data_IF_662309849885
#
_entry.id   IF_662309849885
#
_cell.length_a   1.000
_cell.length_b   1.000
_cell.length_c   1.000
_cell.angle_alpha   90.00
_cell.angle_beta   90.00
_cell.angle_gamma   90.00
#
_symmetry.space_group_name_H-M   'P 1'
#
loop_
_entity.id
_entity.type
_entity.pdbx_description
1 polymer ?
#
# COMPACT_ATOMS: atom_id res chain seq x y z
N UNK A 1 -17.00 -10.80 -7.37
CA UNK A 1 -16.49 -10.06 -6.32
C UNK A 1 -15.17 -10.56 -5.16
N UNK A 2 -14.59 -9.69 -4.73
CA UNK A 2 -13.47 -10.07 -3.48
C UNK A 2 -12.91 -10.63 -4.27
N UNK A 3 -12.04 -11.86 -3.62
CA UNK A 3 -11.17 -12.69 -3.41
C UNK A 3 -11.39 -13.90 -5.22
N UNK A 4 -12.74 -13.33 -5.09
CA UNK A 4 -13.30 -14.88 -6.42
C UNK A 4 -12.97 -13.86 -7.56
N UNK A 5 -13.17 -12.49 -7.47
CA UNK A 5 -12.99 -11.76 -8.89
C UNK A 5 -11.69 -11.37 -8.88
N UNK A 6 -10.95 -10.96 -7.76
CA UNK A 6 -9.44 -10.54 -8.32
C UNK A 6 -8.33 -11.58 -6.95
N UNK A 7 -7.72 -12.46 -7.36
CA UNK A 7 -6.96 -12.94 -6.72
C UNK A 7 -5.30 -12.62 -6.73
N UNK A 8 -4.45 -12.75 -5.61
CA UNK A 8 -3.02 -12.76 -5.75
C UNK A 8 -2.54 -13.30 -4.64
N UNK A 9 -1.59 -14.04 -4.82
CA UNK A 9 -0.70 -14.60 -3.66
C UNK A 9 -1.12 -14.37 -2.31
N UNK A 10 -1.08 -15.56 -1.44
CA UNK A 10 -1.48 -15.34 0.22
C UNK A 10 -0.44 -14.88 0.79
N UNK A 11 0.64 -14.23 0.44
CA UNK A 11 1.87 -13.54 1.46
C UNK A 11 1.23 -11.95 1.54
N UNK A 12 1.57 -11.94 1.97
CA UNK A 12 0.90 -10.70 2.53
C UNK A 12 -0.77 -10.92 3.25
N UNK A 13 -1.90 -11.92 2.91
CA UNK A 13 -3.35 -11.78 3.07
C UNK A 13 -3.98 -11.23 2.41
N UNK A 14 -3.80 -10.86 1.00
CA UNK A 14 -4.34 -9.71 0.45
C UNK A 14 -5.60 -9.71 0.11
N UNK A 15 -6.05 -11.10 0.17
CA UNK A 15 -7.28 -11.43 -0.18
C UNK A 15 -8.08 -11.07 0.89
N UNK A 16 -8.19 -10.91 2.46
CA UNK A 16 -8.87 -10.34 3.25
C UNK A 16 -9.45 -8.87 3.15
N UNK A 17 -8.04 -8.06 2.78
CA UNK A 17 -8.65 -6.74 2.09
C UNK A 17 -9.28 -6.62 0.68
N UNK A 18 -9.41 -7.52 -0.20
CA UNK A 18 -10.17 -7.89 -1.42
C UNK A 18 -11.72 -7.68 -0.99
N UNK A 19 -11.79 -8.87 0.15
CA UNK A 19 -12.90 -8.86 0.80
C UNK A 19 -13.73 -7.67 0.73
N UNK A 20 -12.69 -7.46 1.94
CA UNK A 20 -12.89 -6.38 2.83
C UNK A 20 -13.60 -5.07 1.83
N UNK A 21 -12.56 -4.63 0.89
CA UNK A 21 -12.95 -3.02 0.13
C UNK A 21 -14.30 -3.49 -0.74
N UNK A 22 -14.26 -4.56 -0.95
CA UNK A 22 -15.35 -5.12 -2.00
C UNK A 22 -16.55 -5.16 -1.75
N UNK A 23 -16.90 -5.69 -0.34
CA UNK A 23 -18.05 -5.54 0.53
C UNK A 23 -18.21 -4.02 0.74
N UNK A 24 -16.98 -3.28 1.20
CA UNK A 24 -17.51 -1.74 1.54
C UNK A 24 -18.07 -1.09 0.18
N UNK A 25 -18.00 -1.38 -0.89
CA UNK A 25 -18.37 -0.69 -1.86
C UNK A 25 -19.65 -1.43 -2.30
N UNK A 26 -19.89 -2.87 -2.26
CA UNK A 26 -21.27 -3.28 -2.45
C UNK A 26 -22.23 -3.01 -1.68
N UNK A 27 -21.96 -2.76 -0.08
CA UNK A 27 -22.89 -1.96 0.93
C UNK A 27 -23.39 -0.53 0.37
N UNK A 28 -22.49 0.37 -0.05
CA UNK A 28 -22.63 1.67 -0.43
C UNK A 28 -23.26 1.42 -1.69
N UNK A 29 -23.32 0.91 -2.54
CA UNK A 29 -24.35 0.99 -3.25
C UNK A 29 -26.08 0.21 -3.12
N UNK A 30 -25.97 -0.64 -2.46
CA UNK A 30 -27.02 -1.45 -2.13
C UNK A 30 -27.58 -0.53 -1.29
N UNK A 31 -27.32 0.45 -0.14
CA UNK A 31 -27.74 1.90 0.36
C UNK A 31 -27.93 2.75 -0.64
N UNK A 32 -27.07 2.84 -1.45
CA UNK A 32 -28.18 3.71 -2.71
C UNK A 32 -29.38 3.31 -3.23
N UNK A 33 -29.21 2.17 -3.29
CA UNK A 33 -30.23 1.52 -4.60
C UNK A 33 -31.63 1.85 -3.34
N UNK A 34 -31.33 1.78 -2.08
CA UNK A 34 -32.16 1.48 -0.98
C UNK A 34 -32.94 2.68 -0.69
N UNK A 35 -32.29 3.95 -1.35
CA UNK A 35 -32.24 5.71 -1.40
C UNK A 35 -32.96 5.71 -2.85
N UNK A 36 -33.36 4.85 -3.43
CA UNK A 36 -33.33 4.89 -5.28
C UNK A 36 -32.45 5.91 -5.65
N UNK A 37 -31.19 5.99 -5.13
CA UNK A 37 -30.54 6.61 -6.19
C UNK A 37 -29.86 6.17 -7.36
N UNK A 38 -29.51 6.64 -8.23
CA UNK A 38 -28.63 6.01 -9.38
C UNK A 38 -27.53 5.50 -9.48
N UNK A 39 -27.10 4.33 -9.37
CA UNK A 39 -25.58 3.14 -9.30
C UNK A 39 -25.04 3.48 -10.66
N UNK A 40 -25.32 3.58 -11.66
CA UNK A 40 -24.16 3.13 -12.67
C UNK A 40 -22.89 3.90 -13.06
N UNK A 41 -23.34 5.27 -12.25
CA UNK A 41 -21.32 5.83 -12.79
C UNK A 41 -20.94 5.68 -11.64
N UNK A 42 -21.90 5.27 -9.98
CA UNK A 42 -21.06 5.06 -8.86
C UNK A 42 -20.06 3.64 -8.58
N UNK A 43 -21.07 2.66 -9.62
CA UNK A 43 -20.43 1.35 -9.80
C UNK A 43 -19.43 1.22 -10.71
N UNK A 44 -19.44 1.57 -11.77
CA UNK A 44 -18.05 2.10 -12.43
C UNK A 44 -16.58 2.63 -12.14
N UNK A 45 -17.25 3.96 -11.10
CA UNK A 45 -15.90 4.41 -10.14
C UNK A 45 -15.43 3.18 -9.29
N UNK A 46 -15.85 2.60 -8.61
CA UNK A 46 -16.11 1.57 -7.43
C UNK A 46 -15.45 0.41 -8.03
N UNK A 47 -15.69 0.09 -9.58
CA UNK A 47 -15.08 -1.32 -10.11
C UNK A 47 -13.36 -0.49 -10.38
N UNK A 48 -13.55 0.72 -10.84
CA UNK A 48 -11.77 1.09 -11.40
C UNK A 48 -11.08 1.26 -9.40
N UNK A 49 -11.61 1.89 -8.60
CA UNK A 49 -11.24 1.74 -7.70
C UNK A 49 -10.30 0.45 -6.90
N UNK A 50 -11.32 -0.55 -7.37
CA UNK A 50 -11.20 -2.22 -7.19
C UNK A 50 -9.67 -2.17 -8.14
N UNK A 51 -10.06 -1.91 -9.01
CA UNK A 51 -8.95 -2.68 -10.11
C UNK A 51 -7.62 -1.85 -9.69
N UNK A 52 -7.42 -0.71 -9.87
CA UNK A 52 -6.70 0.17 -9.09
C UNK A 52 -5.83 -0.27 -7.88
N UNK A 53 -6.86 -0.42 -6.82
CA UNK A 53 -6.50 -1.21 -5.67
C UNK A 53 -5.36 -2.40 -6.02
N UNK A 54 -5.99 -3.25 -7.39
CA UNK A 54 -5.68 -4.74 -7.06
C UNK A 54 -4.40 -4.30 -8.12
N UNK A 55 -3.84 -3.69 -8.75
CA UNK A 55 -2.99 -3.30 -9.81
C UNK A 55 -1.52 -2.90 -9.07
N UNK A 56 -1.78 -2.41 -7.77
CA UNK A 56 -1.01 -1.52 -6.65
C UNK A 56 -0.64 -2.35 -5.90
N UNK A 57 -1.43 -3.65 -5.22
CA UNK A 57 -0.82 -4.91 -4.70
C UNK A 57 -0.03 -5.55 -5.40
N UNK A 58 -0.91 -5.98 -6.73
CA UNK A 58 -0.08 -6.60 -7.83
C UNK A 58 1.30 -6.36 -7.30
N UNK A 59 1.70 -4.99 -7.65
CA UNK A 59 3.08 -4.70 -7.80
C UNK A 59 3.67 -5.27 -6.78
N UNK A 60 3.64 -5.44 -5.34
CA UNK A 60 4.38 -5.85 -4.58
C UNK A 60 5.30 -7.69 -4.43
N UNK A 61 3.74 -8.22 -5.38
CA UNK A 61 4.15 -10.02 -5.88
C UNK A 61 5.13 -9.93 -6.97
N UNK A 62 4.96 -9.39 -8.04
CA UNK A 62 5.23 -9.46 -9.56
C UNK A 62 6.38 -9.26 -9.79
N UNK A 63 7.40 -10.14 -10.35
CA UNK A 63 8.84 -10.78 -10.68
C UNK A 63 9.50 -10.40 -8.94
N UNK A 64 8.62 -10.49 -8.11
CA UNK A 64 9.75 -10.18 -6.58
C UNK A 64 9.52 -11.29 -5.55
N UNK A 65 9.60 -12.62 -6.13
CA UNK A 65 10.17 -14.00 -5.52
C UNK A 65 11.23 -14.43 -5.35
N UNK A 66 12.47 -13.80 -6.17
CA UNK A 66 13.89 -13.87 -5.84
C UNK A 66 14.20 -12.96 -4.79
N UNK A 67 13.56 -12.10 -4.67
CA UNK A 67 14.18 -11.40 -3.32
C UNK A 67 13.49 -12.04 -1.72
N UNK A 68 12.38 -13.03 -2.24
CA UNK A 68 12.15 -13.75 -0.38
C UNK A 68 13.26 -14.62 -0.31
N UNK A 69 13.72 -14.94 -0.65
CA UNK A 69 15.03 -15.79 -0.33
C UNK A 69 16.43 -15.36 -0.02
N UNK A 70 16.14 -13.51 -0.21
CA UNK A 70 17.64 -12.71 0.45
C UNK A 70 17.48 -11.67 1.71
N UNK A 71 18.59 -12.69 2.40
CA UNK A 71 18.32 -12.07 3.48
C UNK A 71 18.89 -10.50 3.90
N UNK A 72 19.31 -10.32 2.98
CA UNK A 72 19.31 -8.75 3.01
C UNK A 72 18.38 -7.24 2.41
N UNK A 73 17.93 -7.97 1.46
CA UNK A 73 17.16 -7.53 0.77
C UNK A 73 15.76 -6.97 1.44
N UNK A 74 15.09 -8.67 1.55
CA UNK A 74 13.82 -8.99 2.21
C UNK A 74 13.67 -8.28 2.92
N UNK A 75 13.94 -7.68 4.32
CA UNK A 75 13.59 -7.07 5.24
C UNK A 75 13.41 -5.77 5.20
N UNK A 76 14.44 -5.37 4.07
CA UNK A 76 14.22 -3.79 3.66
C UNK A 76 12.76 -3.85 2.63
N UNK A 77 12.65 -4.89 1.77
CA UNK A 77 11.16 -5.02 1.45
C UNK A 77 10.04 -4.77 2.42
N UNK A 78 9.97 -6.17 3.09
CA UNK A 78 8.85 -5.53 4.32
C UNK A 78 8.78 -4.67 4.77
N UNK A 79 9.35 -3.74 4.93
CA UNK A 79 9.69 -2.25 5.87
C UNK A 79 8.83 -1.68 4.83
N UNK A 80 9.25 -1.51 3.71
CA UNK A 80 8.61 -0.61 2.63
C UNK A 80 7.11 -0.81 2.15
N UNK A 81 6.98 -2.32 2.16
CA UNK A 81 5.85 -2.84 1.71
C UNK A 81 4.74 -2.29 2.71
N UNK A 82 5.04 -2.36 4.18
CA UNK A 82 4.12 -1.98 5.27
C UNK A 82 4.29 -1.23 5.44
N UNK A 83 4.97 -0.15 5.23
CA UNK A 83 4.82 1.80 5.46
C UNK A 83 4.07 2.34 4.14
N UNK A 84 4.26 1.54 2.88
CA UNK A 84 3.04 1.87 1.73
C UNK A 84 1.89 1.42 1.81
N UNK A 85 1.47 0.36 2.35
CA UNK A 85 0.15 -0.14 2.97
C UNK A 85 -0.46 0.57 4.25
N UNK A 86 -0.25 0.81 5.07
CA UNK A 86 -0.59 1.09 6.32
C UNK A 86 -0.61 2.92 6.18
N UNK A 87 0.50 3.26 5.52
CA UNK A 87 0.80 4.72 5.56
C UNK A 87 -0.42 5.65 4.31
N UNK A 88 -0.96 4.51 3.31
CA UNK A 88 -1.52 5.24 2.10
C UNK A 88 -2.68 3.89 2.20
N UNK A 89 -3.19 2.69 1.57
CA UNK A 89 -4.01 2.16 1.23
C UNK A 89 -4.74 1.46 2.09
N UNK A 90 -4.43 1.54 3.61
CA UNK A 90 -5.00 1.13 4.66
C UNK A 90 -5.92 2.16 5.35
N UNK A 91 -5.14 2.98 5.05
CA UNK A 91 -5.57 4.81 6.15
C UNK A 91 -7.29 4.86 5.02
N UNK A 92 -7.53 4.63 3.96
CA UNK A 92 -8.77 5.15 3.30
C UNK A 92 -9.75 3.91 3.79
N UNK A 93 -9.48 2.75 4.10
CA UNK A 93 -10.31 1.77 4.79
C UNK A 93 -10.54 1.95 6.26
N UNK A 94 -9.52 1.93 7.14
CA UNK A 94 -9.11 2.63 8.28
C UNK A 94 -10.30 3.55 9.01
N UNK A 95 -10.24 4.42 8.35
CA UNK A 95 -10.68 6.25 8.42
C UNK A 95 -12.48 6.52 7.60
N UNK A 96 -12.91 4.96 7.37
CA UNK A 96 -14.19 5.30 6.27
C UNK A 96 -13.57 5.81 5.13
N UNK A 97 -13.06 6.25 4.30
CA UNK A 97 -12.76 7.25 3.28
C UNK A 97 -12.81 5.95 1.85
N UNK A 98 -13.20 5.28 1.59
CA UNK A 98 -13.35 4.24 0.27
C UNK A 98 -14.28 4.60 -0.50
N UNK A 99 -15.18 5.09 0.28
CA UNK A 99 -16.45 5.60 -0.83
C UNK A 99 -16.56 7.31 -0.94
N UNK A 100 -15.54 7.57 0.21
CA UNK A 100 -15.55 9.48 -0.10
C UNK A 100 -14.76 9.65 -1.22
N UNK A 101 -15.34 10.23 -2.66
CA UNK A 101 -14.75 10.20 -3.87
C UNK A 101 -14.12 11.58 -3.60
N UNK A 102 -14.29 12.36 -2.81
CA UNK A 102 -14.32 14.16 -2.80
C UNK A 102 -12.66 13.88 -1.90
N UNK A 103 -12.22 13.31 -0.90
CA UNK A 103 -11.21 13.64 -0.85
C UNK A 103 -10.18 12.25 -1.11
N UNK A 104 -10.54 11.45 -1.85
CA UNK A 104 -9.99 10.80 -2.85
C UNK A 104 -9.12 11.96 -4.51
N UNK A 105 -10.18 12.75 -4.71
CA UNK A 105 -10.01 13.40 -5.95
C UNK A 105 -9.24 14.96 -5.12
N UNK A 106 -8.94 15.38 -4.01
CA UNK A 106 -8.01 16.25 -3.69
C UNK A 106 -6.93 15.64 -3.31
N UNK A 107 -6.98 14.33 -3.06
CA UNK A 107 -5.30 13.74 -3.10
C UNK A 107 -4.84 13.04 -4.61
N UNK A 108 -5.48 12.74 -5.48
CA UNK A 108 -5.47 12.39 -6.67
C UNK A 108 -3.68 12.46 -6.76
N UNK A 109 -2.84 13.52 -6.83
CA UNK A 109 -1.84 13.76 -7.17
C UNK A 109 -0.54 13.22 -6.30
N UNK A 110 -0.77 13.54 -5.38
CA UNK A 110 -0.37 12.61 -4.22
C UNK A 110 -0.16 10.92 -4.05
N UNK A 111 -2.10 10.73 -4.36
CA UNK A 111 -1.93 8.55 -4.51
C UNK A 111 -1.12 8.10 -5.89
N UNK A 112 -1.34 8.87 -6.68
CA UNK A 112 -0.31 8.97 -8.36
C UNK A 112 0.97 8.68 -7.76
N UNK A 113 1.36 9.62 -7.70
CA UNK A 113 3.07 10.07 -6.85
C UNK A 113 3.63 8.25 -6.21
N UNK A 114 2.79 8.04 -4.98
CA UNK A 114 2.90 7.40 -4.23
C UNK A 114 2.97 6.07 -4.76
N UNK A 115 2.01 5.79 -6.10
CA UNK A 115 2.01 4.36 -6.39
C UNK A 115 3.18 4.24 -7.64
N UNK A 116 3.51 5.52 -8.17
CA UNK A 116 4.80 5.24 -9.22
C UNK A 116 5.99 5.51 -7.81
N UNK A 117 6.44 6.00 -7.25
CA UNK A 117 7.49 5.84 -6.10
C UNK A 117 7.42 4.17 -5.45
N UNK A 118 6.09 3.43 -5.53
CA UNK A 118 6.12 1.99 -5.19
C UNK A 118 6.42 0.96 -6.31
N UNK A 119 6.52 1.42 -7.72
CA UNK A 119 7.19 1.03 -8.84
C UNK A 119 8.42 1.03 -8.86
N UNK A 120 9.25 2.09 -8.66
CA UNK A 120 10.53 2.47 -8.42
C UNK A 120 11.40 1.74 -7.53
N UNK A 121 10.53 1.61 -6.09
CA UNK A 121 11.47 1.18 -5.07
C UNK A 121 11.35 -0.51 -5.38
N UNK A 122 10.14 -1.07 -5.92
CA UNK A 122 10.14 -2.65 -6.03
C UNK A 122 10.86 -2.73 -7.27
N UNK A 123 11.22 -2.30 -8.18
CA UNK A 123 12.31 -2.16 -8.87
C UNK A 123 13.68 -2.03 -8.56
N UNK A 124 13.76 -1.31 -7.71
CA UNK A 124 15.01 -1.04 -7.17
C UNK A 124 15.62 -2.07 -6.39
N UNK A 125 14.67 -2.91 -5.58
CA UNK A 125 14.83 -3.64 -4.45
C UNK A 125 15.01 -4.97 -5.47
N UNK A 126 14.04 -5.48 -6.77
CA UNK A 126 15.03 -6.36 -7.58
C UNK A 126 16.25 -6.39 -8.01
N UNK A 127 16.74 -5.43 -8.44
CA UNK A 127 17.92 -5.20 -9.05
C UNK A 127 19.37 -4.95 -8.02
N UNK A 128 18.78 -4.97 -6.33
CA UNK A 128 19.64 -4.33 -5.65
C UNK A 128 19.86 -6.28 -5.38
N UNK A 129 18.50 -6.92 -4.97
CA UNK A 129 18.68 -8.94 -4.80
C UNK A 129 19.67 -8.99 -6.32
N UNK A 130 18.92 -9.08 -7.11
CA UNK A 130 20.11 -9.49 -8.54
C UNK A 130 21.88 -9.23 -7.96
N UNK A 131 22.19 -8.46 -7.03
CA UNK A 131 23.80 -8.20 -6.88
C UNK A 131 23.86 -8.22 -5.53
N UNK A 132 22.85 -8.75 -4.91
CA UNK A 132 23.34 -8.71 -3.00
C UNK A 132 23.76 -10.49 -3.01
N UNK A 133 24.84 -10.20 -1.80
CA UNK A 133 25.90 -11.35 -1.43
C UNK A 133 24.71 -12.19 -0.73
N UNK A 134 23.51 -12.02 -0.23
CA UNK A 134 22.77 -12.64 0.85
C UNK A 134 23.77 -13.32 1.59
N UNK A 135 24.01 -12.63 2.61
CA UNK A 135 24.29 -12.59 3.85
C UNK A 135 23.69 -12.83 4.61
N UNK A 136 24.20 -13.18 5.86
CA UNK A 136 22.73 -13.66 6.38
C UNK A 136 23.09 -12.77 7.45
N UNK A 137 22.61 -11.00 8.23
CA UNK A 137 22.62 -10.48 9.31
C UNK A 137 23.31 -11.48 10.66
N UNK A 138 24.02 -11.12 11.21
CA UNK A 138 24.25 -11.20 12.43
C UNK A 138 23.16 -11.56 13.49
N UNK A 139 22.16 -10.26 13.27
CA UNK A 139 20.97 -9.98 14.15
C UNK A 139 19.81 -9.90 12.99
N UNK A 140 18.31 -10.80 13.79
CA UNK A 140 17.21 -10.30 12.75
C UNK A 140 17.07 -8.94 13.28
N UNK A 141 16.47 -8.35 12.05
CA UNK A 141 15.70 -6.94 11.78
C UNK A 141 14.63 -7.33 12.63
N UNK A 142 14.22 -6.57 14.64
CA UNK A 142 13.31 -6.08 15.05
C UNK A 142 12.66 -4.95 14.51
N UNK A 143 11.40 -5.28 13.73
CA UNK A 143 10.50 -4.14 13.08
C UNK A 143 10.45 -3.36 14.64
N UNK A 144 10.21 -3.99 15.66
CA UNK A 144 9.63 -2.97 17.19
C UNK A 144 10.41 -2.03 17.56
N UNK A 145 12.11 -2.31 17.06
CA UNK A 145 12.98 -1.24 17.44
C UNK A 145 12.66 -0.25 16.36
N UNK A 146 11.72 0.22 15.45
CA UNK A 146 11.59 1.11 14.88
C UNK A 146 10.18 1.77 15.13
N UNK A 147 10.45 3.15 16.06
CA UNK A 147 9.33 3.50 17.21
C UNK A 147 8.73 4.30 15.91
N UNK A 148 8.92 4.77 14.80
CA UNK A 148 8.35 5.50 13.58
C UNK A 148 7.06 4.45 12.98
N UNK A 149 7.61 2.97 12.65
CA UNK A 149 6.80 1.90 12.04
C UNK A 149 5.67 1.50 13.35
N UNK A 150 5.75 1.21 14.26
CA UNK A 150 4.30 0.84 15.05
C UNK A 150 3.71 2.22 15.03
N UNK A 151 4.51 3.40 15.45
CA UNK A 151 3.08 4.35 15.20
C UNK A 151 2.80 4.55 14.14
N UNK A 152 3.08 4.43 12.79
CA UNK A 152 2.14 4.30 11.63
C UNK A 152 1.25 3.41 11.91
N UNK A 153 0.95 2.08 12.37
CA UNK A 153 0.11 0.72 12.46
C UNK A 153 -0.69 1.52 13.65
N UNK A 154 -0.70 1.97 14.48
CA UNK A 154 -1.23 2.43 15.57
C UNK A 154 -2.19 3.83 15.04
N UNK A 155 -1.84 4.38 14.28
CA UNK A 155 -2.01 5.60 13.74
C UNK A 155 -3.82 5.54 12.57
N UNK A 156 -3.66 4.10 12.65
CA UNK A 156 -4.79 3.28 11.67
C UNK A 156 -6.29 3.53 12.82
N UNK A 157 -6.00 3.65 14.01
CA UNK A 157 -7.25 3.48 14.49
C UNK A 157 -7.40 5.08 14.94
N UNK A 158 -6.45 6.25 14.82
CA UNK A 158 -7.01 7.48 15.10
C UNK A 158 -8.42 8.05 14.30
N UNK A 159 -8.99 8.93 15.40
CA UNK A 159 -10.58 9.76 14.41
C UNK A 159 -9.69 10.96 14.20
N UNK A 160 -9.92 10.94 12.23
CA UNK A 160 -9.42 12.28 11.85
C UNK A 160 -10.72 12.78 10.81
N UNK A 161 -10.63 14.03 11.25
CA UNK A 161 -11.60 14.79 10.27
C UNK A 161 -10.91 14.93 8.81
N UNK A 162 -11.59 15.22 7.55
CA UNK A 162 -11.23 15.45 6.17
C UNK A 162 -10.24 16.39 5.96
N UNK A 163 -9.98 17.33 6.56
CA UNK A 163 -8.53 18.59 6.69
C UNK A 163 -7.18 17.24 7.66
N UNK A 164 -7.28 16.31 8.60
CA UNK A 164 -6.68 15.62 9.12
C UNK A 164 -6.30 14.57 8.35
N UNK A 165 -7.05 13.94 7.99
CA UNK A 165 -6.94 13.08 7.19
C UNK A 165 -6.24 13.14 5.70
N UNK A 166 -6.27 14.34 5.28
CA UNK A 166 -5.44 15.18 3.78
C UNK A 166 -4.15 15.27 4.31
N UNK A 167 -3.76 15.65 5.48
CA UNK A 167 -2.58 15.85 6.02
C UNK A 167 -1.76 14.55 6.43
N UNK A 168 -2.51 13.86 6.91
CA UNK A 168 -1.78 12.24 6.79
C UNK A 168 -1.65 11.52 5.90
N UNK A 169 -2.34 11.69 4.75
CA UNK A 169 -2.08 10.87 3.78
C UNK A 169 -0.88 11.90 2.78
N UNK A 170 -0.60 13.12 3.09
CA UNK A 170 0.35 13.71 2.47
C UNK A 170 1.95 13.41 3.49
N UNK A 171 1.93 13.33 4.87
CA UNK A 171 2.84 13.48 5.38
C UNK A 171 3.17 11.59 5.25
N UNK A 172 2.74 10.47 5.11
CA UNK A 172 3.08 9.22 4.07
C UNK A 172 3.40 9.64 2.97
N UNK A 173 3.22 10.19 2.47
CA UNK A 173 3.98 10.20 0.89
C UNK A 173 5.30 10.75 1.29
N UNK A 174 5.58 11.99 2.06
CA UNK A 174 6.79 12.44 2.65
C UNK A 174 7.97 11.28 3.04
N UNK A 175 6.96 10.60 3.38
CA UNK A 175 7.52 9.28 4.51
C UNK A 175 8.42 8.65 3.50
N UNK A 176 7.19 8.02 2.77
CA UNK A 176 8.12 7.19 2.03
C UNK A 176 8.49 7.73 0.69
N UNK A 177 8.84 9.04 0.31
CA UNK A 177 9.99 9.52 -0.45
C UNK A 177 11.17 9.77 0.61
N UNK A 178 11.31 10.05 1.26
CA UNK A 178 12.53 9.83 2.25
C UNK A 178 12.73 8.34 2.34
N UNK A 179 12.36 7.35 2.58
CA UNK A 179 12.85 5.66 3.05
C UNK A 179 13.06 5.35 1.55
N UNK A 180 12.15 5.81 0.42
CA UNK A 180 13.06 5.24 -1.33
C UNK A 180 14.26 6.10 -1.66
N UNK A 181 14.46 7.13 -0.95
CA UNK A 181 15.91 7.80 -1.22
C UNK A 181 17.22 6.75 -0.62
N UNK A 182 16.55 6.41 1.12
CA UNK A 182 17.47 5.69 1.35
C UNK A 182 17.77 4.03 0.82
N UNK A 183 16.70 3.63 0.24
CA UNK A 183 16.67 2.53 -0.18
C UNK A 183 17.90 2.68 -1.27
N UNK A 184 17.32 3.51 -1.73
CA UNK A 184 18.03 3.48 -3.22
C UNK A 184 19.57 3.86 -3.19
N UNK A 185 20.03 4.50 -2.05
CA UNK A 185 21.72 4.81 -1.54
C UNK A 185 21.96 3.57 -1.21
N UNK A 186 21.25 2.86 -0.42
CA UNK A 186 21.72 1.45 -0.13
C UNK A 186 22.25 0.66 -1.32
N UNK A 187 21.31 0.14 -2.12
CA UNK A 187 21.28 -0.14 -3.64
C UNK A 187 22.43 -0.42 -4.18
N UNK A 188 22.47 1.24 -4.32
CA UNK A 188 24.27 1.56 -5.03
C UNK A 188 25.34 1.69 -4.62
N UNK A 189 25.07 1.45 -2.97
CA UNK A 189 26.44 1.28 -2.14
C UNK A 189 27.20 0.07 -2.23
N UNK A 190 25.83 -1.02 -2.54
CA UNK A 190 26.42 -2.50 -2.78
C UNK A 190 27.04 -2.50 -4.06
N UNK A 191 26.98 -1.86 -5.06
CA UNK A 191 27.31 -1.50 -6.66
C UNK A 191 28.94 -0.94 -7.05
N UNK A 192 29.47 -0.38 -5.64
CA UNK A 192 30.79 0.06 -5.46
C UNK A 192 32.00 -0.48 -4.64
#
# INVERSE_FOLDING_TARGET
TGEAGLFLDPFYSPGSDFIAISNTYITELVTMEGRGERLGARAQVFDQLMHSFYDSTLSLYQDQYPIFGDPEVLPVKVIWDYTYYWGVLAQFFFHDRLTDLSSMAALRVELAQCQQLNREVQEALRRWSAISHKRNPAIMLDQAELPWFAELNRSLTDVLDTPAFVARIRASYARLHALATEIAQRARAEHA
#
